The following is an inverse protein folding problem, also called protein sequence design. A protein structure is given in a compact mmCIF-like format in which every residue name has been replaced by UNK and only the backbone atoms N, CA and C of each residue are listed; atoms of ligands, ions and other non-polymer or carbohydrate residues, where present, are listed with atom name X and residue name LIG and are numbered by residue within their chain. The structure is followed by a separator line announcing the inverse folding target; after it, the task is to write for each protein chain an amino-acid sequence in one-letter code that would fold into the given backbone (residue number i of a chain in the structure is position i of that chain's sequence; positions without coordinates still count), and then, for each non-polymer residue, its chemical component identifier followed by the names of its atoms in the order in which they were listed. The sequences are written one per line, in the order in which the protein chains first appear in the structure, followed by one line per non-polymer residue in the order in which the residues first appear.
data_IF_482641168908
#
_entry.id   IF_482641168908
#
_cell.length_a   1.000
_cell.length_b   1.000
_cell.length_c   1.000
_cell.angle_alpha   90.00
_cell.angle_beta   90.00
_cell.angle_gamma   90.00
#
_symmetry.space_group_name_H-M   'P 1'
#
loop_
_entity.id
_entity.type
_entity.pdbx_description
1 polymer ?
#
# COMPACT_ATOMS: atom_id res chain seq x y z
N UNK A 1 -6.46 2.52 20.44
CA UNK A 1 -7.33 3.63 20.31
C UNK A 1 -7.79 3.10 18.68
N UNK A 2 -9.18 3.49 18.50
CA UNK A 2 -9.79 3.41 17.05
C UNK A 2 -9.55 4.98 16.25
N UNK A 3 -9.25 4.32 14.91
CA UNK A 3 -8.68 5.63 14.08
C UNK A 3 -10.34 6.39 13.91
N UNK A 4 -9.97 7.27 14.63
CA UNK A 4 -10.99 8.88 14.46
C UNK A 4 -10.75 9.61 13.21
N UNK A 5 -9.36 9.48 12.70
CA UNK A 5 -8.81 10.65 12.07
C UNK A 5 -8.54 9.96 10.91
N UNK A 6 -8.83 10.24 9.17
CA UNK A 6 -8.15 9.28 8.17
C UNK A 6 -7.46 10.52 7.57
N UNK A 7 -6.56 10.23 6.94
CA UNK A 7 -5.56 11.27 5.94
C UNK A 7 -5.69 10.28 4.71
N UNK A 8 -5.64 11.48 3.43
CA UNK A 8 -5.88 10.94 2.42
C UNK A 8 -4.84 11.19 0.91
N UNK A 9 -3.70 10.63 0.71
CA UNK A 9 -2.54 10.44 -0.38
C UNK A 9 -3.31 10.93 -1.59
N UNK A 10 -2.94 12.08 -2.70
CA UNK A 10 -3.40 12.58 -3.81
C UNK A 10 -2.20 13.08 -4.55
N UNK A 11 -2.89 12.31 -6.15
CA UNK A 11 -1.52 13.64 -7.10
C UNK A 11 -1.83 14.47 -7.17
N UNK A 12 -1.64 15.29 -6.78
CA UNK A 12 -1.66 16.82 -7.33
C UNK A 12 -1.38 17.42 -8.85
N UNK A 13 -0.49 16.68 -9.33
CA UNK A 13 -0.49 17.43 -10.99
C UNK A 13 -1.53 16.42 -11.66
N UNK A 14 -2.48 15.61 -11.00
CA UNK A 14 -3.64 15.16 -11.47
C UNK A 14 -5.27 16.08 -10.80
N UNK A 15 -4.50 17.10 -10.13
CA UNK A 15 -5.76 18.09 -9.61
C UNK A 15 -5.78 17.50 -7.75
N UNK A 16 -5.11 16.57 -7.77
CA UNK A 16 -5.25 16.70 -5.94
C UNK A 16 -4.92 17.30 -4.99
N UNK A 17 -5.40 17.56 -4.12
CA UNK A 17 -5.36 18.57 -3.03
C UNK A 17 -4.32 18.26 -2.06
N UNK A 18 -3.22 17.24 -2.28
CA UNK A 18 -2.15 16.79 -1.37
C UNK A 18 -2.56 15.89 -0.75
N UNK A 19 -2.42 16.48 1.04
CA UNK A 19 -2.66 14.81 2.15
C UNK A 19 -3.93 15.60 2.70
N UNK A 20 -5.55 15.00 2.16
CA UNK A 20 -6.59 15.62 2.71
C UNK A 20 -6.66 14.91 4.15
N UNK A 21 -7.29 15.83 5.02
CA UNK A 21 -7.30 15.23 6.33
C UNK A 21 -9.10 14.96 6.48
N UNK A 22 -9.17 14.28 7.12
CA UNK A 22 -10.99 13.85 7.72
C UNK A 22 -11.17 13.36 8.91
N UNK A 23 -12.60 13.30 9.09
CA UNK A 23 -12.58 12.24 10.70
C UNK A 23 -13.57 11.11 9.83
N UNK A 24 -13.40 10.26 10.85
CA UNK A 24 -14.13 9.05 10.66
C UNK A 24 -15.40 8.76 11.82
N UNK A 25 -16.50 8.67 11.11
CA UNK A 25 -17.43 8.46 12.10
C UNK A 25 -17.33 6.71 12.50
N UNK A 26 -17.17 6.63 13.52
CA UNK A 26 -16.80 5.39 14.57
C UNK A 26 -18.33 4.46 14.14
N UNK A 27 -19.39 4.92 13.81
CA UNK A 27 -20.46 3.98 14.13
C UNK A 27 -21.09 3.24 12.52
N UNK A 28 -21.11 4.50 11.12
CA UNK A 28 -21.11 4.58 10.29
C UNK A 28 -20.02 4.38 8.88
N UNK A 29 -18.63 4.89 9.46
CA UNK A 29 -17.64 4.78 8.62
C UNK A 29 -17.12 5.95 7.86
N UNK A 30 -18.70 6.98 8.29
CA UNK A 30 -18.81 8.19 6.68
C UNK A 30 -17.06 9.14 7.34
N UNK A 31 -16.96 9.91 6.29
CA UNK A 31 -15.37 10.86 6.01
C UNK A 31 -16.09 12.25 6.07
N UNK A 32 -15.93 12.92 6.90
CA UNK A 32 -15.64 14.37 7.20
C UNK A 32 -14.79 15.15 6.58
N UNK A 33 -14.66 15.95 5.54
CA UNK A 33 -13.54 16.58 5.55
C UNK A 33 -13.18 17.79 6.44
N UNK A 34 -11.80 17.84 6.46
CA UNK A 34 -11.49 18.99 7.68
C UNK A 34 -10.39 19.51 7.02
N UNK A 35 -10.01 19.30 5.68
CA UNK A 35 -8.60 20.65 4.72
C UNK A 35 -7.90 19.55 4.16
N UNK A 36 -6.83 20.28 4.14
CA UNK A 36 -5.38 19.67 3.07
C UNK A 36 -4.51 20.49 3.64
N UNK A 37 -3.42 19.67 3.46
CA UNK A 37 -1.96 20.20 3.47
C UNK A 37 -1.29 20.13 1.90
N UNK A 38 -0.94 21.19 1.75
CA UNK A 38 0.11 21.49 0.12
C UNK A 38 1.34 21.38 0.16
N UNK A 39 2.00 21.05 1.11
CA UNK A 39 3.39 21.42 1.70
C UNK A 39 4.34 20.45 0.29
N UNK A 40 3.77 19.14 -0.28
CA UNK A 40 4.30 18.04 -0.99
C UNK A 40 3.33 18.19 -2.41
N UNK A 41 4.20 17.70 -3.47
CA UNK A 41 3.59 17.48 -4.78
C UNK A 41 3.27 15.92 -4.15
N UNK A 42 2.45 15.51 -5.24
CA UNK A 42 1.96 14.00 -5.25
C UNK A 42 1.88 13.29 -4.37
N UNK A 43 1.98 13.43 -2.73
CA UNK A 43 1.67 12.36 -1.72
C UNK A 43 1.28 11.25 -1.72
N UNK A 44 1.50 10.33 -2.86
CA UNK A 44 0.32 9.28 -3.45
C UNK A 44 0.47 8.06 -2.44
N UNK A 45 1.13 8.00 -1.29
CA UNK A 45 1.53 7.08 -0.44
C UNK A 45 1.36 7.61 0.89
N UNK A 46 1.05 7.07 2.22
CA UNK A 46 0.86 7.73 3.32
C UNK A 46 1.57 6.84 4.19
N UNK A 47 2.12 7.14 5.60
CA UNK A 47 2.88 6.20 6.55
C UNK A 47 1.86 6.45 7.90
N UNK A 48 0.89 6.44 8.82
CA UNK A 48 1.19 7.47 10.43
C UNK A 48 2.14 6.38 11.04
N UNK A 49 2.87 6.91 12.22
CA UNK A 49 3.86 6.64 13.00
C UNK A 49 2.94 6.07 14.04
N UNK A 50 3.68 4.80 14.72
CA UNK A 50 2.94 3.93 15.95
C UNK A 50 2.19 4.90 16.69
N UNK A 51 2.66 5.99 17.43
CA UNK A 51 2.00 6.95 18.36
C UNK A 51 1.18 8.16 17.67
N UNK A 52 0.94 7.66 16.53
CA UNK A 52 -0.31 8.71 15.47
C UNK A 52 -0.25 9.96 15.52
N UNK A 53 1.63 10.49 16.62
CA UNK A 53 1.77 12.08 16.67
C UNK A 53 2.43 12.65 15.01
N UNK A 54 2.87 11.25 14.28
CA UNK A 54 3.80 11.78 12.99
C UNK A 54 2.77 11.28 11.55
N UNK A 55 2.80 11.64 10.44
CA UNK A 55 2.72 11.31 9.39
C UNK A 55 3.29 11.47 8.40
N UNK A 56 3.64 10.44 7.46
CA UNK A 56 5.31 10.33 6.57
C UNK A 56 4.27 10.34 5.26
N UNK A 57 5.22 10.85 4.63
CA UNK A 57 4.48 10.74 2.94
C UNK A 57 5.92 10.37 1.87
N UNK A 58 5.51 10.09 0.85
CA UNK A 58 6.08 9.98 -0.31
C UNK A 58 5.35 11.01 -1.11
N UNK A 59 6.92 12.18 -2.03
CA UNK A 59 6.41 12.53 -3.10
C UNK A 59 6.48 12.09 -4.11
N UNK A 60 5.80 11.90 -5.24
CA UNK A 60 5.97 10.56 -6.13
C UNK A 60 6.12 11.02 -7.50
N UNK A 61 7.17 11.84 -7.75
CA UNK A 61 7.90 12.75 -8.94
C UNK A 61 9.37 11.91 -9.24
N UNK A 62 9.42 12.38 -10.21
CA UNK A 62 11.06 12.11 -10.99
C UNK A 62 12.20 12.29 -9.84
N UNK A 63 12.21 13.66 -9.13
CA UNK A 63 12.72 13.99 -8.07
C UNK A 63 12.58 13.21 -7.35
N UNK A 64 11.75 12.49 -6.72
CA UNK A 64 11.31 11.59 -5.34
C UNK A 64 11.78 12.07 -4.39
N UNK A 65 10.80 12.48 -3.86
CA UNK A 65 10.63 13.11 -2.26
C UNK A 65 10.18 11.98 -1.17
N UNK A 66 10.56 12.56 0.14
CA UNK A 66 9.90 12.29 1.50
C UNK A 66 9.69 13.08 2.35
N UNK A 67 8.67 12.94 3.19
CA UNK A 67 8.14 14.19 4.32
C UNK A 67 7.37 13.86 5.42
N UNK A 68 7.40 14.56 6.67
CA UNK A 68 7.21 13.84 7.70
C UNK A 68 6.24 15.28 7.81
N UNK A 69 4.65 15.03 8.82
CA UNK A 69 4.15 15.96 9.34
C UNK A 69 3.52 15.65 10.41
N UNK A 70 3.13 16.56 11.48
CA UNK A 70 2.77 16.64 12.57
C UNK A 70 0.93 16.50 12.29
N UNK A 71 0.52 15.79 12.86
CA UNK A 71 -0.71 15.37 13.02
C UNK A 71 -1.41 15.75 14.39
N UNK A 72 -0.88 15.46 15.79
CA UNK A 72 -1.76 16.09 16.55
C UNK A 72 -0.90 18.00 17.17
N UNK A 73 -2.33 18.43 17.66
CA UNK A 73 -2.12 20.12 17.69
C UNK A 73 -2.01 20.51 16.67
N UNK A 74 -2.60 19.99 15.57
CA UNK A 74 -2.66 21.19 14.58
C UNK A 74 -3.90 21.74 14.00
N UNK A 75 -3.78 22.96 13.72
CA UNK A 75 -5.29 24.11 13.41
C UNK A 75 -5.71 22.77 12.23
N UNK A 76 -6.94 22.83 13.05
CA UNK A 76 -8.27 22.07 12.23
C UNK A 76 -7.99 20.72 11.89
N UNK A 77 -6.73 19.88 12.54
CA UNK A 77 -6.63 18.75 12.32
C UNK A 77 -5.63 18.15 11.07
N UNK A 78 -5.57 19.44 10.63
CA UNK A 78 -4.82 19.42 8.94
C UNK A 78 -3.34 18.87 9.85
N UNK A 79 -2.80 18.14 8.87
CA UNK A 79 -1.19 18.03 8.74
C UNK A 79 -0.35 19.04 8.69
N UNK A 80 0.35 19.39 9.51
CA UNK A 80 1.33 20.33 9.44
C UNK A 80 3.15 19.84 8.97
N UNK A 81 3.78 19.86 7.78
CA UNK A 81 5.40 19.68 7.84
C UNK A 81 6.22 20.10 9.21
N UNK A 82 6.92 19.09 9.49
CA UNK A 82 7.83 19.85 10.43
C UNK A 82 9.28 20.01 9.86
N UNK A 83 9.71 19.70 8.69
CA UNK A 83 11.03 20.13 7.77
C UNK A 83 10.48 20.34 6.21
N UNK A 84 11.30 21.00 5.78
CA UNK A 84 11.40 20.96 4.55
C UNK A 84 11.50 19.14 3.99
N UNK A 85 11.00 18.43 2.76
CA UNK A 85 11.15 17.43 2.24
C UNK A 85 12.25 17.29 2.33
N UNK A 86 12.94 15.92 1.70
CA UNK A 86 14.42 15.50 1.26
C UNK A 86 14.16 14.53 0.61
N UNK A 87 14.73 14.48 -0.47
CA UNK A 87 15.26 13.33 -1.72
C UNK A 87 14.94 12.01 -1.13
N UNK A 88 15.12 11.15 -1.96
CA UNK A 88 14.87 9.89 -1.13
C UNK A 88 16.18 8.91 -1.91
N UNK A 89 16.84 9.94 -3.21
CA UNK A 89 17.49 9.32 -3.78
C UNK A 89 17.61 8.16 -4.45
N UNK A 90 16.22 8.38 -5.18
CA UNK A 90 15.47 7.45 -6.40
C UNK A 90 14.31 8.09 -6.94
N UNK A 91 13.93 7.38 -8.46
CA UNK A 91 12.77 8.26 -8.98
C UNK A 91 11.49 7.57 -8.64
N UNK A 92 10.32 8.10 -8.60
CA UNK A 92 8.77 7.95 -8.80
C UNK A 92 8.65 7.12 -7.02
N UNK A 93 8.58 7.93 -6.22
CA UNK A 93 8.95 6.57 -4.79
C UNK A 93 7.25 6.51 -4.80
N UNK A 94 6.90 5.63 -4.90
CA UNK A 94 5.22 4.91 -4.55
C UNK A 94 4.86 4.30 -3.31
N UNK A 95 5.48 4.07 -2.48
CA UNK A 95 5.23 3.49 -1.33
C UNK A 95 6.19 3.75 -0.09
N UNK A 96 6.23 3.82 0.87
CA UNK A 96 6.83 3.75 2.03
C UNK A 96 6.25 3.02 3.61
N UNK A 97 7.84 2.56 4.53
CA UNK A 97 6.62 2.29 5.70
C UNK A 97 8.23 2.51 7.04
N UNK A 98 7.39 2.06 8.11
CA UNK A 98 8.24 2.65 9.17
C UNK A 98 9.30 1.23 9.78
N UNK A 99 10.34 1.19 9.44
CA UNK A 99 11.24 -0.07 9.90
C UNK A 99 12.65 0.03 10.91
N UNK A 100 12.53 -0.50 11.83
CA UNK A 100 12.79 0.58 13.19
C UNK A 100 13.30 1.54 13.42
N UNK A 101 14.47 2.65 13.40
CA UNK A 101 14.59 4.24 13.11
C UNK A 101 14.83 4.84 11.83
N UNK A 102 14.09 4.03 10.59
CA UNK A 102 14.13 4.05 9.49
C UNK A 102 12.69 4.56 8.54
N UNK A 103 12.73 5.38 7.78
CA UNK A 103 11.34 5.26 6.38
C UNK A 103 12.00 4.48 5.55
N UNK A 104 11.69 3.28 5.10
CA UNK A 104 11.97 2.54 3.95
C UNK A 104 10.88 3.13 2.66
N UNK A 105 12.02 3.22 1.57
CA UNK A 105 10.98 3.64 0.57
C UNK A 105 11.16 2.79 -0.49
N UNK A 106 10.11 2.28 -1.47
CA UNK A 106 10.05 1.84 -2.55
C UNK A 106 10.03 2.89 -3.83
N UNK A 107 11.07 2.84 -4.87
CA UNK A 107 10.85 3.89 -5.66
C UNK A 107 10.53 3.10 -7.41
N UNK A 108 9.54 3.41 -7.56
CA UNK A 108 9.00 2.42 -8.90
C UNK A 108 10.37 2.89 -9.95
N UNK A 109 10.05 3.98 -10.12
CA UNK A 109 10.51 4.69 -11.50
C UNK A 109 12.36 4.43 -11.81
N UNK A 110 12.58 4.29 -10.77
CA UNK A 110 14.07 3.99 -10.38
C UNK A 110 14.57 2.40 -10.44
N UNK A 111 13.25 1.56 -9.91
CA UNK A 111 13.83 0.14 -9.46
C UNK A 111 14.58 0.07 -8.27
N UNK A 112 14.46 1.23 -7.51
CA UNK A 112 15.12 0.77 -5.90
C UNK A 112 14.35 1.24 -4.48
N UNK A 113 15.26 0.92 -3.72
CA UNK A 113 14.86 0.75 -2.18
C UNK A 113 15.45 1.75 -1.56
N UNK A 114 15.25 2.96 -0.77
CA UNK A 114 15.82 3.69 -0.30
C UNK A 114 15.86 3.37 1.37
N UNK A 115 16.72 4.36 2.57
CA UNK A 115 16.35 3.85 4.10
C UNK A 115 16.88 5.05 4.08
N UNK A 116 15.91 5.89 4.75
CA UNK A 116 16.22 7.21 5.00
C UNK A 116 16.31 7.11 6.53
N UNK A 117 17.14 7.40 7.10
CA UNK A 117 17.05 7.29 9.08
C UNK A 117 16.43 8.47 9.80
N UNK A 118 15.59 8.50 10.49
CA UNK A 118 14.53 9.39 11.41
C UNK A 118 15.78 10.20 12.28
N UNK A 119 15.68 11.18 12.34
CA UNK A 119 16.15 12.37 13.13
C UNK A 119 15.45 12.19 14.64
N UNK A 120 15.73 13.02 15.92
CA UNK A 120 15.55 13.23 17.10
C UNK A 120 13.91 13.65 16.88
N UNK A 121 13.79 14.65 15.94
CA UNK A 121 12.15 15.18 15.74
C UNK A 121 11.35 14.58 14.95
N UNK A 122 11.61 12.84 14.28
CA UNK A 122 11.28 12.44 13.76
C UNK A 122 11.02 12.19 12.53
N UNK A 123 11.82 13.50 11.56
CA UNK A 123 12.11 13.92 10.14
C UNK A 123 12.41 12.91 9.43
N UNK A 124 12.77 12.81 8.44
CA UNK A 124 13.69 11.90 7.60
C UNK A 124 14.68 12.44 7.18
N UNK A 125 15.96 11.64 7.50
CA UNK A 125 17.27 12.22 7.34
C UNK A 125 17.58 11.93 5.41
N UNK A 126 18.79 12.35 5.17
CA UNK A 126 19.66 11.76 4.03
C UNK A 126 20.33 10.22 4.43
N UNK A 127 20.06 9.34 3.30
CA UNK A 127 20.57 8.04 3.42
C UNK A 127 20.87 6.92 2.40
N UNK A 128 20.67 5.73 2.43
CA UNK A 128 21.72 5.23 1.61
C UNK A 128 20.40 4.80 0.65
N UNK A 129 20.63 4.26 -0.74
CA UNK A 129 19.96 3.73 -1.91
C UNK A 129 20.42 2.24 -2.13
N UNK A 130 19.23 0.84 -2.10
CA UNK A 130 19.74 -0.37 -2.40
C UNK A 130 19.06 -0.19 -4.16
N UNK A 131 20.06 -0.63 -4.69
CA UNK A 131 19.84 -0.73 -6.54
C UNK A 131 19.10 -1.82 -6.85
N UNK A 132 18.21 -1.84 -6.79
CA UNK A 132 17.55 -3.96 -7.80
C UNK A 132 17.96 -3.49 -9.39
N UNK A 133 18.45 -4.76 -10.03
CA UNK A 133 18.78 -4.96 -10.88
C UNK A 133 17.75 -6.64 -12.03
N UNK A 134 17.81 -6.53 -13.26
CA UNK A 134 17.01 -7.15 -13.80
C UNK A 134 16.29 -6.90 -14.40
N UNK A 135 14.88 -7.61 -14.89
CA UNK A 135 14.08 -7.53 -16.26
C UNK A 135 13.14 -9.14 -15.81
N UNK A 136 12.12 -8.60 -16.36
CA UNK A 136 10.65 -9.21 -16.94
C UNK A 136 10.24 -9.70 -18.07
N UNK A 137 9.32 -10.49 -18.76
CA UNK A 137 8.72 -10.53 -19.96
C UNK A 137 8.30 -9.94 -20.56
N UNK A 138 7.62 -8.83 -19.96
CA UNK A 138 6.79 -7.98 -20.57
C UNK A 138 8.05 -6.86 -20.94
N UNK A 139 7.87 -6.19 -22.52
CA UNK A 139 8.53 -5.07 -22.80
C UNK A 139 8.47 -3.67 -22.65
N UNK A 140 7.14 -3.38 -21.93
CA UNK A 140 6.51 -1.99 -21.80
C UNK A 140 6.76 -2.14 -20.38
N UNK A 141 6.64 -2.69 -19.33
CA UNK A 141 6.23 -2.93 -18.24
C UNK A 141 7.16 -3.22 -17.04
N UNK A 142 8.53 -4.02 -17.58
CA UNK A 142 9.57 -5.17 -17.50
C UNK A 142 10.85 -4.72 -17.94
N UNK A 143 11.10 -3.94 -18.35
CA UNK A 143 12.37 -3.70 -19.27
C UNK A 143 13.33 -3.53 -18.16
N UNK A 144 13.35 -3.00 -16.98
CA UNK A 144 14.16 -2.95 -15.68
C UNK A 144 12.83 -3.41 -14.21
N UNK A 145 14.06 -3.07 -13.38
CA UNK A 145 13.41 -3.56 -12.06
C UNK A 145 12.03 -2.15 -11.79
N UNK A 146 10.97 -2.48 -11.41
CA UNK A 146 10.53 -1.39 -10.54
C UNK A 146 9.94 -1.93 -9.25
N UNK A 147 10.27 -1.42 -7.98
CA UNK A 147 9.91 -1.64 -7.03
C UNK A 147 9.15 -0.55 -6.03
N UNK A 148 7.96 -1.63 -5.85
CA UNK A 148 6.32 -0.95 -6.03
C UNK A 148 6.14 -1.36 -4.76
N UNK A 149 6.58 -1.48 -3.75
CA UNK A 149 6.40 -2.03 -1.95
C UNK A 149 7.52 -2.31 -1.21
N UNK A 150 7.30 -1.81 -0.14
CA UNK A 150 8.56 -2.08 0.48
C UNK A 150 7.63 -2.62 2.84
N UNK A 151 7.28 -3.73 2.61
CA UNK A 151 6.66 -3.87 4.09
C UNK A 151 8.00 -4.47 4.74
N UNK A 152 7.78 -4.16 6.30
CA UNK A 152 8.20 -4.81 7.56
C UNK A 152 7.40 -6.18 7.77
N UNK A 153 8.25 -7.24 7.74
CA UNK A 153 7.22 -8.62 8.62
C UNK A 153 7.15 -8.31 9.66
N UNK A 154 6.24 -9.04 10.27
CA UNK A 154 5.71 -9.04 11.98
C UNK A 154 6.45 -8.77 12.62
N UNK A 155 7.64 -9.99 12.88
CA UNK A 155 8.70 -9.37 13.28
C UNK A 155 9.45 -8.45 13.53
N UNK A 156 9.58 -7.55 12.38
CA UNK A 156 10.20 -6.26 12.19
C UNK A 156 12.11 -6.91 11.99
N UNK A 157 11.83 -8.04 11.85
CA UNK A 157 13.54 -8.32 11.09
C UNK A 157 13.63 -8.33 9.54
N UNK A 158 12.67 -8.57 8.61
CA UNK A 158 12.98 -8.42 7.65
C UNK A 158 12.17 -7.55 6.91
N UNK A 159 13.10 -7.18 6.09
CA UNK A 159 11.60 -5.68 5.03
C UNK A 159 11.66 -6.57 3.89
N UNK A 160 10.34 -6.79 3.50
CA UNK A 160 10.00 -7.24 2.01
C UNK A 160 10.00 -6.06 0.83
N UNK A 161 10.68 -6.38 -0.04
CA UNK A 161 10.72 -5.44 -1.19
C UNK A 161 10.28 -6.26 -2.26
N UNK A 162 8.88 -5.69 -3.26
CA UNK A 162 7.80 -5.84 -3.80
C UNK A 162 8.40 -5.90 -5.39
N UNK A 163 8.67 -5.93 -6.45
CA UNK A 163 9.65 -5.62 -7.76
C UNK A 163 8.83 -6.27 -8.61
N UNK A 164 7.72 -5.67 -9.13
CA UNK A 164 7.37 -5.09 -10.28
C UNK A 164 8.07 -5.59 -11.61
N UNK A 165 8.95 -4.98 -12.06
CA UNK A 165 9.41 -4.96 -13.14
C UNK A 165 10.33 -6.51 -13.04
N UNK A 166 10.93 -7.19 -12.18
CA UNK A 166 11.28 -8.60 -11.78
C UNK A 166 11.18 -9.46 -11.81
N UNK A 167 9.64 -9.84 -11.58
CA UNK A 167 9.29 -10.51 -11.06
C UNK A 167 9.35 -11.65 -9.54
N UNK A 168 9.94 -10.67 -8.59
CA UNK A 168 10.26 -10.50 -7.76
C UNK A 168 9.98 -9.76 -6.60
N UNK A 169 9.92 -11.01 -5.01
CA UNK A 169 10.04 -10.77 -4.08
C UNK A 169 11.63 -10.21 -2.93
N UNK A 170 11.87 -9.41 -2.87
CA UNK A 170 13.16 -9.31 -1.94
C UNK A 170 13.16 -9.50 -0.50
N UNK A 171 13.81 -10.40 0.16
CA UNK A 171 13.24 -10.47 1.62
C UNK A 171 15.15 -9.47 2.45
N UNK A 172 14.86 -8.40 2.74
CA UNK A 172 16.45 -7.97 3.10
C UNK A 172 16.05 -7.87 4.72
N UNK A 173 17.66 -7.34 4.98
CA UNK A 173 17.35 -7.30 6.71
C UNK A 173 18.40 -5.61 6.90
N UNK A 174 18.73 -5.04 7.72
CA UNK A 174 19.81 -3.69 8.24
C UNK A 174 21.23 -4.30 8.40
N UNK A 175 22.07 -4.01 7.68
CA UNK A 175 23.20 -4.06 8.12
C UNK A 175 24.12 -2.43 7.82
N UNK A 176 24.34 -1.76 9.14
CA UNK A 176 25.06 -0.32 9.55
C UNK A 176 23.90 0.70 8.76
N UNK A 177 22.58 0.76 8.99
CA UNK A 177 21.58 1.78 8.89
C UNK A 177 21.46 1.76 7.22
N UNK A 178 21.55 0.06 6.23
CA UNK A 178 21.46 0.07 5.04
C UNK A 178 20.71 -1.06 4.95
N UNK A 179 19.70 -1.49 3.85
CA UNK A 179 19.52 -2.73 3.34
C UNK A 179 20.66 -3.60 2.61
N UNK A 180 20.23 -5.05 3.12
CA UNK A 180 20.88 -5.83 2.43
C UNK A 180 20.20 -6.71 2.27
N UNK A 181 19.87 -7.03 0.43
CA UNK A 181 19.21 -8.46 0.18
C UNK A 181 19.65 -9.97 0.36
N UNK A 182 18.68 -10.48 1.81
CA UNK A 182 19.03 -12.01 1.99
C UNK A 182 19.12 -13.12 1.32
N UNK A 183 17.47 -12.66 0.79
CA UNK A 183 16.40 -13.59 -0.30
C UNK A 183 16.45 -13.00 -1.32
N UNK A 184 16.17 -13.39 -2.44
CA UNK A 184 15.29 -13.16 -3.71
C UNK A 184 14.47 -14.57 -3.92
N UNK A 185 13.01 -14.21 -4.00
CA UNK A 185 12.03 -15.14 -4.66
C UNK A 185 11.64 -14.81 -5.63
N UNK A 186 11.88 -15.36 -6.66
CA UNK A 186 10.91 -15.15 -8.20
C UNK A 186 10.09 -15.66 -7.54
N UNK A 187 9.15 -15.09 -8.48
CA UNK A 187 7.80 -15.53 -8.89
C UNK A 187 7.43 -16.07 -10.31
N UNK A 188 6.01 -16.37 -10.88
CA UNK A 188 6.16 -16.55 -12.57
C UNK A 188 6.20 -15.89 -13.20
N UNK A 189 6.84 -16.07 -14.17
CA UNK A 189 7.70 -14.85 -15.12
C UNK A 189 6.19 -13.88 -15.85
N UNK A 190 6.16 -12.63 -15.67
CA UNK A 190 4.95 -11.80 -16.16
C UNK A 190 3.95 -11.75 -15.60
N UNK A 191 4.30 -11.85 -14.09
CA UNK A 191 3.39 -11.65 -12.90
C UNK A 191 3.03 -9.89 -12.52
N UNK A 192 4.44 -9.51 -12.65
CA UNK A 192 4.11 -8.61 -12.25
C UNK A 192 3.65 -8.15 -11.12
N UNK A 193 4.39 -8.44 -9.95
CA UNK A 193 3.86 -8.09 -8.19
C UNK A 193 4.10 -6.71 -8.09
N UNK A 194 3.03 -6.33 -7.47
CA UNK A 194 2.43 -5.16 -6.84
C UNK A 194 2.89 -4.99 -5.63
N UNK A 195 2.00 -5.25 -4.78
CA UNK A 195 1.63 -4.91 -3.59
C UNK A 195 1.93 -6.38 -2.48
N UNK A 196 1.77 -6.80 -0.95
CA UNK A 196 1.43 -7.95 -0.44
C UNK A 196 0.99 -7.77 0.70
N UNK A 197 0.04 -8.84 1.10
CA UNK A 197 -0.20 -8.54 2.87
C UNK A 197 0.02 -10.06 3.59
N UNK A 198 0.25 -9.75 4.67
CA UNK A 198 0.33 -10.61 5.74
C UNK A 198 -0.95 -11.78 6.23
N UNK A 199 -1.07 -12.63 6.05
CA UNK A 199 -2.17 -13.27 6.69
C UNK A 199 -1.43 -13.36 8.36
N UNK A 200 -2.56 -12.38 9.21
CA UNK A 200 -2.79 -12.40 10.86
C UNK A 200 -1.88 -13.28 11.75
N UNK A 201 -1.91 -14.83 11.28
CA UNK A 201 -1.33 -15.68 11.86
C UNK A 201 0.47 -15.55 11.65
N UNK A 202 0.45 -14.79 10.74
CA UNK A 202 2.39 -14.41 10.31
C UNK A 202 3.18 -15.98 9.73
N UNK A 203 2.21 -16.95 8.96
CA UNK A 203 2.84 -17.85 8.05
C UNK A 203 2.53 -17.63 6.74
N UNK A 204 1.72 -16.94 6.31
CA UNK A 204 1.65 -16.60 4.92
C UNK A 204 1.57 -15.05 4.55
N UNK A 205 1.76 -15.18 3.84
CA UNK A 205 2.05 -14.00 2.67
C UNK A 205 1.35 -13.89 1.29
N UNK A 206 0.46 -13.02 1.29
CA UNK A 206 -0.19 -13.27 -0.13
C UNK A 206 -0.14 -11.67 -0.73
N UNK A 207 0.60 -12.41 -2.03
CA UNK A 207 1.64 -11.42 -3.46
C UNK A 207 0.85 -10.79 -4.34
N UNK A 208 -0.24 -9.44 -4.40
CA UNK A 208 -0.85 -9.51 -5.54
C UNK A 208 -0.07 -8.94 -6.76
N UNK A 209 -0.88 -9.57 -7.84
CA UNK A 209 0.19 -9.58 -9.40
C UNK A 209 -0.72 -8.70 -10.30
N UNK A 210 0.16 -7.32 -10.62
CA UNK A 210 -1.08 -6.06 -11.37
C UNK A 210 -1.14 -7.10 -13.18
N UNK A 211 0.07 -7.81 -13.26
CA UNK A 211 0.34 -7.64 -14.78
C UNK A 211 -0.39 -9.01 -15.26
N UNK A 212 -0.34 -10.40 -14.18
CA UNK A 212 -1.19 -11.29 -13.91
C UNK A 212 -2.06 -11.04 -13.04
N UNK A 213 -3.43 -10.99 -13.40
CA UNK A 213 -4.44 -10.70 -12.16
C UNK A 213 -4.67 -11.60 -11.42
N UNK A 214 -3.63 -11.93 -10.31
CA UNK A 214 -3.51 -13.09 -9.48
C UNK A 214 -3.21 -12.57 -8.08
N UNK A 215 -3.42 -13.24 -7.11
CA UNK A 215 -2.94 -13.54 -5.82
C UNK A 215 -1.77 -14.67 -5.65
N UNK A 216 -0.99 -14.96 -5.46
CA UNK A 216 -0.08 -15.40 -5.55
C UNK A 216 0.27 -15.72 -3.68
N UNK A 217 -0.74 -16.99 -3.14
CA UNK A 217 0.16 -16.97 -1.72
C UNK A 217 1.50 -17.77 -1.53
N UNK A 218 1.72 -17.19 -1.15
CA UNK A 218 3.25 -17.66 -0.20
C UNK A 218 3.57 -18.36 1.01
N UNK A 219 4.10 -19.60 1.54
CA UNK A 219 4.34 -19.83 3.04
C UNK A 219 5.51 -18.65 3.38
N UNK A 220 5.54 -18.14 4.45
CA UNK A 220 6.81 -16.91 5.27
C UNK A 220 7.38 -18.23 6.43
N UNK A 221 8.41 -18.11 5.98
CA UNK A 221 9.67 -18.80 7.34
C UNK A 221 9.91 -17.69 8.12
N UNK A 222 9.47 -16.95 9.23
CA UNK A 222 9.91 -15.78 9.67
C UNK A 222 11.38 -15.90 10.28
N UNK A 223 11.39 -17.22 10.75
CA UNK A 223 12.37 -17.21 11.87
C UNK A 223 14.22 -17.35 10.76
N UNK A 224 14.03 -17.75 8.93
CA UNK A 224 15.00 -17.68 8.05
C UNK A 224 14.77 -16.77 6.88
N UNK A 225 13.52 -16.04 7.05
CA UNK A 225 13.25 -15.38 5.88
C UNK A 225 12.86 -15.46 4.36
N UNK A 226 12.71 -16.81 4.46
CA UNK A 226 12.09 -17.67 3.48
C UNK A 226 10.99 -17.24 3.10
N UNK A 227 10.67 -16.77 1.61
CA UNK A 227 9.10 -16.76 1.24
C UNK A 227 8.93 -17.77 0.03
N UNK A 228 8.22 -18.77 0.67
CA UNK A 228 7.58 -20.28 -0.91
C UNK A 228 6.44 -19.76 -1.71
N UNK A 229 6.53 -19.65 -2.72
CA UNK A 229 5.51 -19.57 -3.56
C UNK A 229 4.46 -21.00 -3.41
N UNK A 230 3.21 -20.87 -3.63
CA UNK A 230 2.24 -22.27 -3.64
C UNK A 230 1.01 -22.14 -4.56
N UNK A 231 0.62 -21.10 -4.72
CA UNK A 231 -0.54 -20.95 -5.60
C UNK A 231 -1.04 -20.12 -6.19
N UNK A 232 -1.58 -19.80 -7.17
CA UNK A 232 -1.86 -18.67 -7.84
C UNK A 232 -3.36 -18.33 -8.34
N UNK A 233 -3.99 -17.52 -6.96
CA UNK A 233 -5.62 -17.35 -7.33
C UNK A 233 -6.11 -16.62 -8.24
N UNK A 234 -6.40 -16.16 -9.40
CA UNK A 234 -7.65 -15.25 -10.06
C UNK A 234 -7.84 -14.23 -9.29
N UNK A 235 -7.76 -13.15 -9.76
CA UNK A 235 -8.93 -12.35 -8.46
C UNK A 235 -10.02 -11.52 -9.45
N UNK A 236 -10.20 -12.09 -10.96
CA UNK A 236 -10.85 -11.44 -11.50
C UNK A 236 -12.32 -12.91 -11.61
N UNK A 237 -13.61 -12.18 -11.55
CA UNK A 237 -14.93 -12.92 -12.03
C UNK A 237 -14.73 -14.30 -13.11
N UNK A 238 -14.78 -15.28 -13.28
CA UNK A 238 -15.10 -16.19 -14.20
C UNK A 238 -15.78 -15.26 -15.42
N UNK A 239 -14.66 -15.83 -16.54
CA UNK A 239 -15.35 -14.84 -17.78
C UNK A 239 -15.64 -13.05 -17.87
N UNK A 240 -14.62 -12.35 -16.73
CA UNK A 240 -14.73 -11.19 -17.36
C UNK A 240 -13.85 -10.75 -18.58
N UNK A 241 -14.24 -9.99 -18.82
CA UNK A 241 -13.43 -9.43 -20.20
C UNK A 241 -12.84 -8.07 -19.76
N UNK A 242 -11.44 -7.41 -20.31
CA UNK A 242 -10.96 -5.96 -20.74
C UNK A 242 -9.93 -5.88 -19.60
N UNK A 243 -9.49 -5.14 -19.35
CA UNK A 243 -7.97 -4.83 -18.63
C UNK A 243 -8.59 -5.12 -17.24
N UNK A 244 -7.22 -5.54 -16.49
CA UNK A 244 -7.94 -5.83 -15.24
C UNK A 244 -6.19 -5.49 -14.51
N UNK A 245 -6.16 -4.38 -13.60
CA UNK A 245 -4.60 -3.95 -12.93
C UNK A 245 -4.66 -3.74 -11.25
N UNK A 246 -4.97 -5.10 -10.85
CA UNK A 246 -5.07 -4.87 -9.47
C UNK A 246 -3.86 -4.40 -8.62
N UNK A 247 -4.31 -3.61 -7.64
CA UNK A 247 -3.64 -2.51 -7.05
C UNK A 247 -3.72 -2.43 -5.28
N UNK A 248 -4.45 -2.23 -4.62
CA UNK A 248 -4.24 -2.39 -3.63
C UNK A 248 -4.92 -3.62 -2.76
N UNK A 249 -4.10 -4.50 -2.17
CA UNK A 249 -4.28 -5.42 -0.72
C UNK A 249 -4.47 -5.37 0.14
N UNK A 250 -5.08 -6.20 1.33
CA UNK A 250 -5.48 -5.45 2.55
C UNK A 250 -6.33 -7.16 2.75
N UNK A 251 -6.26 -7.75 4.16
CA UNK A 251 -6.44 -9.23 4.69
C UNK A 251 -7.14 -8.53 6.15
N UNK A 252 -8.27 -9.43 6.53
CA UNK A 252 -9.24 -9.45 7.20
C UNK A 252 -7.90 -9.40 8.99
N UNK A 253 -8.32 -8.46 10.09
CA UNK A 253 -7.21 -8.84 11.00
C UNK A 253 -7.95 -10.14 11.59
N UNK A 254 -8.73 -10.92 11.21
CA UNK A 254 -9.66 -12.06 11.97
C UNK A 254 -8.60 -13.13 10.85
N UNK A 255 -8.39 -13.17 9.93
CA UNK A 255 -7.49 -13.81 8.89
C UNK A 255 -8.67 -14.66 8.27
N UNK A 256 -9.85 -14.07 7.98
CA UNK A 256 -10.82 -14.72 6.95
C UNK A 256 -11.39 -14.09 5.57
N UNK A 257 -10.73 -12.82 5.31
CA UNK A 257 -10.99 -12.05 3.86
C UNK A 257 -9.67 -11.72 3.30
N UNK A 258 -9.55 -11.83 2.38
CA UNK A 258 -9.03 -10.57 1.82
C UNK A 258 -9.73 -9.76 0.43
N UNK A 259 -9.13 -8.58 0.31
CA UNK A 259 -9.83 -8.07 -0.12
C UNK A 259 -8.98 -7.34 -1.36
N UNK A 260 -9.11 -7.08 -2.42
CA UNK A 260 -8.21 -6.26 -3.60
C UNK A 260 -8.86 -5.54 -4.57
N UNK A 261 -8.22 -4.04 -4.67
CA UNK A 261 -8.97 -3.38 -5.70
C UNK A 261 -8.61 -3.98 -7.38
N UNK A 262 -9.26 -3.50 -8.25
CA UNK A 262 -8.69 -3.91 -9.68
C UNK A 262 -9.12 -2.75 -10.33
N UNK A 263 -8.35 -2.04 -11.05
CA UNK A 263 -8.58 -1.01 -12.03
C UNK A 263 -8.59 -1.66 -13.26
N UNK A 264 -9.51 -0.70 -14.49
CA UNK A 264 -9.64 -1.19 -15.42
C UNK A 264 -11.39 -1.45 -14.85
N UNK A 265 -11.39 -2.68 -14.39
CA UNK A 265 -12.88 -3.15 -14.03
C UNK A 265 -13.34 -2.02 -12.94
N UNK A 266 -13.24 -1.65 -12.43
CA UNK A 266 -13.65 -0.79 -10.90
C UNK A 266 -14.39 -1.21 -10.43
N UNK A 267 -13.34 -2.73 -9.57
CA UNK A 267 -13.92 -3.71 -8.87
C UNK A 267 -13.30 -3.76 -7.56
N UNK A 268 -14.05 -4.03 -6.41
CA UNK A 268 -13.29 -4.92 -5.00
C UNK A 268 -13.49 -6.24 -5.21
N UNK A 269 -12.30 -7.43 -5.79
CA UNK A 269 -12.14 -8.83 -5.81
C UNK A 269 -12.25 -9.27 -4.00
N UNK A 270 -13.31 -9.90 -3.64
CA UNK A 270 -13.02 -10.66 -2.34
C UNK A 270 -13.15 -12.29 -2.08
N UNK A 271 -11.69 -12.35 -1.64
CA UNK A 271 -11.49 -13.73 -1.55
C UNK A 271 -12.06 -13.91 -0.13
N UNK A 272 -12.25 -15.60 0.23
CA UNK A 272 -12.48 -16.30 1.40
C UNK A 272 -11.07 -16.76 1.69
N UNK A 273 -10.13 -16.47 2.60
CA UNK A 273 -9.38 -17.79 3.38
C UNK A 273 -9.55 -18.74 3.28
N UNK A 274 -8.78 -20.11 3.38
CA UNK A 274 -9.46 -21.60 3.57
C UNK A 274 -7.84 -21.46 4.09
N UNK A 275 -8.67 -22.93 4.53
CA UNK A 275 -7.12 -23.26 5.30
C UNK A 275 -5.91 -23.09 6.32
N UNK A 276 -6.68 -22.33 6.53
CA UNK A 276 -6.00 -20.99 7.95
C UNK A 276 -4.58 -20.09 7.24
N UNK A 277 -5.15 -19.75 6.41
CA UNK A 277 -3.79 -18.90 4.90
C UNK A 277 -3.12 -19.61 4.16
N UNK A 278 -3.80 -20.95 3.69
CA UNK A 278 -2.60 -21.54 3.29
C UNK A 278 -3.46 -21.28 1.57
N UNK A 279 -4.95 -21.36 1.38
CA UNK A 279 -5.58 -21.24 0.23
C UNK A 279 -6.57 -19.94 0.39
N UNK A 280 -6.45 -19.54 -1.09
CA UNK A 280 -7.87 -18.55 -1.01
C UNK A 280 -9.17 -18.79 -2.20
N UNK A 281 -10.21 -18.27 -1.86
CA UNK A 281 -11.11 -18.21 -3.15
C UNK A 281 -12.09 -17.47 -3.40
N UNK A 282 -11.60 -16.52 -4.56
CA UNK A 282 -12.87 -15.89 -5.14
C UNK A 282 -14.59 -16.14 -4.22
N UNK A 283 -14.92 -15.21 -3.77
CA UNK A 283 -15.66 -15.54 -3.01
C UNK A 283 -16.97 -14.43 -3.91
N UNK A 284 -16.51 -13.12 -4.29
CA UNK A 284 -17.29 -12.03 -5.03
C UNK A 284 -16.82 -11.32 -5.49
N UNK A 285 -17.37 -10.28 -5.88
CA UNK A 285 -16.80 -9.30 -6.99
C UNK A 285 -17.71 -8.06 -6.76
N UNK A 286 -17.55 -7.20 -6.20
CA UNK A 286 -18.24 -5.71 -5.82
C UNK A 286 -17.92 -4.40 -7.04
N UNK A 287 -18.73 -3.45 -7.21
CA UNK A 287 -18.29 -2.17 -7.67
C UNK A 287 -17.44 -1.47 -6.32
N UNK A 288 -16.63 -0.54 -6.85
CA UNK A 288 -15.75 -0.14 -6.24
C UNK A 288 -15.99 1.59 -5.95
N UNK A 289 -17.40 1.77 -6.59
CA UNK A 289 -18.07 3.30 -6.28
C UNK A 289 -17.79 4.08 -6.78
N UNK A 290 -16.81 4.32 -7.54
CA UNK A 290 -15.91 4.91 -8.94
C UNK A 290 -14.96 4.64 -9.45
N UNK A 291 -14.34 5.15 -9.96
CA UNK A 291 -12.95 4.62 -10.88
C UNK A 291 -12.21 4.41 -10.96
N UNK A 292 -11.07 3.48 -11.55
CA UNK A 292 -9.56 2.92 -11.13
C UNK A 292 -9.22 3.29 -9.71
N UNK A 293 -9.61 2.15 -8.79
CA UNK A 293 -9.78 1.76 -7.30
C UNK A 293 -7.86 1.80 -7.16
N UNK A 294 -7.25 2.84 -6.34
CA UNK A 294 -5.89 2.95 -6.47
C UNK A 294 -5.10 2.23 -5.44
N UNK A 295 -6.39 1.77 -4.44
CA UNK A 295 -5.87 1.76 -3.12
C UNK A 295 -6.92 1.05 -2.26
N UNK A 296 -6.70 0.00 -1.29
CA UNK A 296 -8.11 -0.22 -0.11
C UNK A 296 -7.38 -0.33 0.75
N UNK A 297 -8.24 1.04 1.87
CA UNK A 297 -7.71 0.65 3.24
C UNK A 297 -9.17 -0.12 4.10
N UNK A 298 -8.23 -0.91 4.73
CA UNK A 298 -9.37 -1.57 6.30
C UNK A 298 -9.21 -1.07 7.46
N UNK A 299 -10.32 -0.50 8.16
CA UNK A 299 -10.02 0.67 9.39
C UNK A 299 -9.69 -0.57 10.39
N UNK A 300 -9.09 -0.08 11.26
CA UNK A 300 -8.29 -0.91 12.85
C UNK A 300 -9.59 -1.42 13.36
N UNK A 301 -10.86 -1.31 13.08
CA UNK A 301 -11.90 -1.82 13.53
C UNK A 301 -13.02 -3.36 12.82
N UNK A 302 -11.72 -3.18 11.63
CA UNK A 302 -12.37 -4.24 10.63
C UNK A 302 -13.63 -4.34 9.79
N UNK A 303 -14.44 -3.03 9.89
CA UNK A 303 -16.03 -2.55 9.76
C UNK A 303 -15.58 -2.26 8.66
N UNK A 304 -15.36 -1.57 8.49
CA UNK A 304 -15.26 -0.68 7.23
C UNK A 304 -13.74 -0.81 5.95
N UNK A 305 -14.61 -0.16 4.74
CA UNK A 305 -13.33 -0.83 4.05
C UNK A 305 -13.43 -0.07 2.84
N UNK A 306 -12.62 1.31 2.50
CA UNK A 306 -12.46 2.55 2.03
C UNK A 306 -11.74 2.27 0.57
N UNK A 307 -12.19 2.42 -0.75
CA UNK A 307 -11.38 2.54 -1.73
C UNK A 307 -11.00 3.84 -2.63
N UNK A 308 -10.00 4.12 -2.78
CA UNK A 308 -9.10 5.48 -3.37
C UNK A 308 -9.83 5.21 -5.13
N UNK A 309 -10.69 5.99 -5.50
CA UNK A 309 -10.76 5.96 -6.36
C UNK A 309 -9.81 7.15 -7.37
N UNK A 310 -8.94 6.98 -8.02
CA UNK A 310 -8.05 8.05 -8.59
C UNK A 310 -8.86 8.73 -9.60
N UNK A 311 -9.40 8.08 -10.46
CA UNK A 311 -9.70 8.60 -11.78
C UNK A 311 -10.81 8.96 -11.64
N UNK A 312 -12.19 9.18 -10.35
CA UNK A 312 -13.59 9.84 -10.87
C UNK A 312 -13.02 10.52 -9.00
N UNK A 313 -11.96 10.58 -8.58
CA UNK A 313 -11.48 11.78 -8.11
C UNK A 313 -12.69 11.92 -5.86
N UNK A 314 -12.72 10.38 -5.91
CA UNK A 314 -13.11 10.29 -4.77
C UNK A 314 -12.69 9.18 -3.85
N UNK A 315 -13.39 8.94 -2.44
CA UNK A 315 -13.30 8.24 -1.79
C UNK A 315 -14.21 7.28 -1.41
N UNK A 316 -14.19 6.28 -1.80
CA UNK A 316 -15.82 5.48 -1.18
C UNK A 316 -15.64 4.67 -0.06
N UNK A 317 -16.50 4.45 0.88
CA UNK A 317 -16.37 4.01 1.89
C UNK A 317 -18.00 2.65 2.24
N UNK A 318 -17.15 1.56 2.71
CA UNK A 318 -18.09 0.39 2.50
C UNK A 318 -18.45 -0.18 3.76
N UNK A 319 -19.64 -0.99 4.44
CA UNK A 319 -19.47 -1.64 5.32
C UNK A 319 -19.32 -3.28 5.30
N UNK A 320 -18.70 -4.13 6.01
CA UNK A 320 -18.18 -5.18 6.15
C UNK A 320 -19.11 -6.68 6.61
N UNK A 321 -19.93 -6.94 5.48
CA UNK A 321 -20.36 -8.29 5.46
C UNK A 321 -19.80 -9.43 6.67
N UNK A 322 -19.85 -9.42 8.11
CA UNK A 322 -18.98 -10.43 8.71
C UNK A 322 -19.12 -11.75 8.34
N UNK A 323 -19.41 -12.75 7.71
CA UNK A 323 -19.95 -13.46 7.11
C UNK A 323 -19.42 -14.28 6.00
N UNK A 324 -19.84 -12.97 5.52
CA UNK A 324 -19.09 -13.01 3.52
C UNK A 324 -18.16 -12.08 3.13
N UNK A 325 -17.55 -11.32 3.91
CA UNK A 325 -16.80 -10.49 3.77
C UNK A 325 -17.08 -9.10 2.92
N UNK A 326 -18.63 -9.55 2.31
CA UNK A 326 -18.85 -8.59 0.66
C UNK A 326 -19.61 -7.18 1.52
N UNK A 327 -18.48 -6.11 0.49
CA UNK A 327 -18.87 -4.72 1.00
C UNK A 327 -19.73 -4.59 0.57
N UNK A 328 -20.57 -3.58 1.56
CA UNK A 328 -21.61 -3.07 1.12
C UNK A 328 -21.44 -1.21 1.53
N UNK A 329 -21.40 -0.82 0.11
CA UNK A 329 -21.14 0.87 -0.22
C UNK A 329 -22.15 1.88 0.89
N UNK A 330 -21.76 1.98 1.99
CA UNK A 330 -21.86 3.71 2.66
C UNK A 330 -21.88 4.74 2.26
N UNK A 331 -21.08 5.04 0.95
CA UNK A 331 -20.88 6.59 0.59
C UNK A 331 -20.06 7.09 -0.15
N UNK A 332 -19.83 8.45 -0.71
CA UNK A 332 -18.17 8.65 -0.94
C UNK A 332 -18.28 9.81 -0.61
N UNK A 333 -16.81 10.62 -0.55
CA UNK A 333 -16.77 11.84 -0.26
C UNK A 333 -15.60 12.37 -1.42
N UNK A 334 -15.64 13.48 -2.18
CA UNK A 334 -15.03 14.26 -3.02
C UNK A 334 -13.25 14.54 -2.23
N UNK A 335 -12.62 13.56 -3.20
CA UNK A 335 -11.14 13.67 -2.75
C UNK A 335 -10.06 13.24 -4.34
N UNK A 336 -10.40 14.43 -4.87
CA UNK A 336 -9.83 14.53 -6.31
C UNK A 336 -8.56 13.59 -6.38
N UNK A 337 -8.22 12.93 -7.41
CA UNK A 337 -6.92 11.79 -7.33
C UNK A 337 -6.35 11.05 -6.31
N UNK A 338 -7.54 10.93 -5.74
CA UNK A 338 -6.96 10.20 -4.46
C UNK A 338 -6.54 9.07 -4.52
N UNK A 339 -5.07 8.63 -3.76
CA UNK A 339 -4.58 7.54 -4.01
C UNK A 339 -3.75 6.22 -2.96
N UNK A 340 -4.29 6.72 -2.12
CA UNK A 340 -3.99 6.25 -0.38
C UNK A 340 -5.24 6.89 0.49
N UNK A 341 -5.32 5.65 1.39
CA UNK A 341 -6.08 6.08 2.63
C UNK A 341 -5.49 5.84 3.96
N UNK A 342 -5.01 6.42 5.21
CA UNK A 342 -4.66 5.86 6.32
C UNK A 342 -5.12 6.44 7.15
N UNK A 343 -5.24 5.51 8.38
CA UNK A 343 -5.74 6.06 9.83
C UNK A 343 -4.97 6.74 10.72
N UNK A 344 -5.00 7.73 11.73
CA UNK A 344 -4.27 8.15 12.63
C UNK A 344 -5.27 7.99 14.01
#
# INVERSE_FOLDING_TARGET
MGGTRAYIGSFTTAGGRGITAATVDPESGELTVLGAAHALENPSFLVPSPDGDLLYAVGESEAGLAAAFRTTGTPDGVPVPIRAPVPVGGAGPTHLALADRHLVVANYGSGSVSTLPLLPDGAPGGGAVLQHTGSGPDPERQEGPHAHQVVPDPSGRWILSVDLGTDSVRVCAFEDDALVVRRETALRPGSGPRHLAFHPDGRFVHVLNELAPTVTVCHWDRDTGALTPREEIPVQAPGSTGDAYPSGIVVDPRGRFVWTAIRGQDAIAVLSVEDGGAALRLTATVDCGGHWPRDLALHPSGRFLYAANERSGDVTWFTLDPETGVPARGGAIDAPAASCVVFG
#
